data_IF_570302973358
#
_entry.id   IF_570302973358
#
_cell.length_a   1.000
_cell.length_b   1.000
_cell.length_c   1.000
_cell.angle_alpha   90.00
_cell.angle_beta   90.00
_cell.angle_gamma   90.00
#
_symmetry.space_group_name_H-M   'P 1'
#
loop_
_entity.id
_entity.type
_entity.pdbx_description
1 polymer ?
#
# COMPACT_ATOMS: atom_id res chain seq x y z
N UNK A 1 13.63 6.06 16.32
CA UNK A 1 13.54 7.13 17.27
C UNK A 1 11.85 7.48 17.51
N UNK A 2 11.18 7.93 16.53
CA UNK A 2 9.68 7.46 16.49
C UNK A 2 8.81 6.64 17.45
N UNK A 3 9.30 5.32 17.04
CA UNK A 3 8.82 3.84 17.51
C UNK A 3 8.94 4.11 18.79
N UNK A 4 10.30 4.49 19.20
CA UNK A 4 11.04 4.45 20.37
C UNK A 4 10.34 5.04 21.32
N UNK A 5 9.55 5.86 20.96
CA UNK A 5 8.70 7.35 21.90
C UNK A 5 7.35 6.44 22.27
N UNK A 6 6.72 5.34 21.37
CA UNK A 6 5.58 4.64 21.68
C UNK A 6 4.66 4.97 21.68
N UNK A 7 3.91 6.44 20.58
CA UNK A 7 3.16 6.95 20.75
C UNK A 7 1.90 5.86 20.54
N UNK A 8 0.90 6.34 21.33
CA UNK A 8 -0.64 5.54 20.70
C UNK A 8 -0.98 5.61 19.46
N UNK A 9 -1.13 6.71 18.56
CA UNK A 9 -1.53 6.75 17.36
C UNK A 9 -0.36 7.63 16.72
N UNK A 10 -0.21 7.65 15.59
CA UNK A 10 1.00 8.24 14.44
C UNK A 10 -0.31 8.84 13.20
N UNK A 11 -0.06 9.91 12.85
CA UNK A 11 -0.41 9.76 11.32
C UNK A 11 0.63 10.09 10.10
N UNK A 12 0.57 9.34 9.06
CA UNK A 12 1.47 9.62 7.93
C UNK A 12 1.06 10.74 6.93
N UNK A 13 1.33 12.40 6.80
CA UNK A 13 1.33 12.91 6.22
C UNK A 13 2.64 13.46 4.53
N UNK A 14 2.54 12.99 3.64
CA UNK A 14 3.49 13.30 2.44
C UNK A 14 3.24 14.39 2.17
N UNK A 15 4.89 15.39 2.38
CA UNK A 15 4.39 16.65 2.19
C UNK A 15 4.17 17.39 0.85
N UNK A 16 2.92 18.01 0.60
CA UNK A 16 2.26 19.13 -0.36
C UNK A 16 3.00 20.49 -0.75
N UNK A 17 2.99 20.54 -1.54
CA UNK A 17 3.41 22.31 -1.88
C UNK A 17 2.11 22.91 -1.86
N UNK A 18 1.97 24.26 -0.99
CA UNK A 18 0.41 24.52 -0.84
C UNK A 18 1.14 25.96 -1.36
N UNK A 19 -0.11 26.59 -1.57
CA UNK A 19 0.06 27.87 -2.72
C UNK A 19 0.60 29.44 -0.97
N UNK A 20 0.80 30.27 -1.60
CA UNK A 20 1.05 31.40 -0.18
C UNK A 20 2.64 30.84 0.46
N UNK A 21 2.53 29.74 0.53
CA UNK A 21 3.85 29.38 1.85
C UNK A 21 4.94 29.41 1.47
N UNK A 22 6.26 29.33 2.46
CA UNK A 22 7.59 29.22 1.75
C UNK A 22 8.06 28.27 1.16
N UNK A 23 7.48 27.19 1.61
CA UNK A 23 7.51 25.71 0.54
C UNK A 23 7.30 26.21 -0.91
N UNK A 24 6.67 27.19 -0.98
CA UNK A 24 6.17 27.53 -2.59
C UNK A 24 7.19 28.13 -3.15
N UNK A 25 7.44 29.39 -2.43
CA UNK A 25 8.51 30.22 -2.99
C UNK A 25 9.90 29.04 -3.37
N UNK A 26 10.24 27.93 -2.59
CA UNK A 26 10.99 27.51 -2.43
C UNK A 26 11.03 26.66 -4.17
N UNK A 27 9.57 25.87 -3.97
CA UNK A 27 10.08 24.83 -5.32
C UNK A 27 9.25 26.32 -6.63
N UNK A 28 9.27 27.27 -6.43
CA UNK A 28 9.41 28.22 -7.08
C UNK A 28 10.38 28.43 -7.67
N UNK A 29 11.50 28.87 -6.81
CA UNK A 29 12.33 28.86 -7.05
C UNK A 29 13.91 27.36 -7.48
N UNK A 30 12.99 26.75 -7.77
CA UNK A 30 13.92 25.40 -8.05
C UNK A 30 14.78 25.04 -6.75
N UNK A 31 14.89 25.40 -5.42
CA UNK A 31 15.44 25.31 -4.23
C UNK A 31 14.87 23.68 -3.61
N UNK A 32 13.22 23.60 -3.92
CA UNK A 32 12.90 22.10 -3.17
C UNK A 32 12.02 21.50 -4.24
N UNK A 33 12.44 20.36 -4.17
CA UNK A 33 12.09 19.42 -5.02
C UNK A 33 10.47 18.17 -4.72
N UNK A 34 9.39 18.28 -5.01
CA UNK A 34 8.65 17.67 -4.09
C UNK A 34 8.61 15.95 -4.20
N UNK A 35 8.75 14.96 -3.50
CA UNK A 35 8.27 13.45 -4.16
C UNK A 35 7.23 13.62 -5.10
N UNK A 36 7.33 12.50 -6.63
CA UNK A 36 6.47 12.33 -6.86
C UNK A 36 5.28 11.00 -6.05
N UNK A 37 4.26 11.03 -6.52
CA UNK A 37 3.35 9.80 -5.91
C UNK A 37 3.89 8.46 -5.64
N UNK A 38 4.97 8.09 -6.45
CA UNK A 38 4.99 6.44 -6.28
C UNK A 38 6.28 6.74 -5.51
N UNK A 39 6.98 7.75 -5.04
CA UNK A 39 8.37 7.82 -4.34
C UNK A 39 7.86 8.02 -2.91
N UNK A 40 6.45 8.77 -2.59
CA UNK A 40 5.63 9.20 -1.65
C UNK A 40 4.65 7.87 -1.25
N UNK A 41 4.47 6.77 -1.49
CA UNK A 41 3.43 5.74 -1.77
C UNK A 41 4.60 4.35 -1.01
N UNK A 42 5.79 4.70 -1.49
CA UNK A 42 6.98 3.73 -0.95
C UNK A 42 7.44 3.55 0.16
N UNK A 43 7.63 5.08 0.30
CA UNK A 43 8.28 5.54 1.41
C UNK A 43 6.96 5.49 2.97
N UNK A 44 5.53 5.94 2.64
CA UNK A 44 4.70 5.81 3.31
C UNK A 44 3.87 4.03 3.57
N UNK A 45 4.57 3.00 2.40
CA UNK A 45 4.41 2.33 2.48
C UNK A 45 5.33 1.34 3.78
N UNK A 46 6.69 1.71 3.73
CA UNK A 46 7.71 1.48 4.41
C UNK A 46 7.26 2.08 6.02
N UNK A 47 6.95 3.49 6.38
CA UNK A 47 6.81 3.94 7.22
C UNK A 47 5.84 3.26 7.98
N UNK A 48 4.39 2.86 7.55
CA UNK A 48 2.85 2.36 7.96
C UNK A 48 3.36 0.76 8.09
N UNK A 49 4.52 -0.24 7.78
CA UNK A 49 4.84 -1.00 7.71
C UNK A 49 5.37 -1.50 8.73
N UNK A 50 6.50 -0.22 9.22
CA UNK A 50 7.22 -0.56 10.79
C UNK A 50 6.38 0.14 11.76
N UNK A 51 5.58 1.28 12.07
CA UNK A 51 4.67 1.21 13.07
C UNK A 51 3.84 0.05 13.01
N UNK A 52 2.78 -0.44 12.15
CA UNK A 52 2.16 -1.97 11.82
C UNK A 52 2.44 -2.80 13.11
N UNK A 53 4.06 -3.25 12.78
CA UNK A 53 4.83 -4.14 13.17
C UNK A 53 4.91 -4.21 14.52
N UNK A 54 5.35 -2.81 15.35
CA UNK A 54 5.43 -2.75 16.38
C UNK A 54 4.38 -2.34 17.20
N UNK A 55 2.93 -2.89 16.70
CA UNK A 55 1.59 -2.32 17.27
C UNK A 55 1.54 -0.84 17.38
N UNK A 56 1.97 -0.07 16.99
CA UNK A 56 1.47 1.69 16.61
C UNK A 56 0.56 1.19 16.06
N UNK A 57 -0.53 2.34 16.34
CA UNK A 57 -1.52 2.92 15.36
C UNK A 57 -1.48 4.00 14.62
N UNK A 58 -1.93 3.27 13.10
CA UNK A 58 -1.56 4.30 12.14
C UNK A 58 -3.50 5.11 11.81
N UNK A 59 -3.78 6.07 11.97
CA UNK A 59 -4.89 6.46 12.30
C UNK A 59 -5.17 7.19 10.75
N UNK A 60 -4.33 7.92 10.16
CA UNK A 60 -4.48 8.42 8.91
C UNK A 60 -3.30 8.51 7.57
N UNK A 61 -3.24 8.22 6.79
CA UNK A 61 -2.24 8.31 5.80
C UNK A 61 -2.87 8.75 4.53
N UNK A 62 -1.95 10.07 4.04
CA UNK A 62 -2.27 10.84 3.08
C UNK A 62 -3.05 12.23 3.50
N UNK A 63 -3.56 13.56 3.31
CA UNK A 63 -3.78 14.71 2.68
C UNK A 63 -5.50 14.03 2.80
N UNK A 64 -6.45 14.55 3.75
CA UNK A 64 -8.01 14.33 3.11
C UNK A 64 -8.65 15.83 3.28
N UNK A 65 -9.38 16.25 2.31
CA UNK A 65 -10.28 17.68 2.16
C UNK A 65 -10.36 17.73 3.16
N UNK A 66 -10.10 19.26 3.33
CA UNK A 66 -10.67 20.16 4.21
C UNK A 66 -11.17 20.97 4.44
N UNK A 67 -12.04 21.99 4.91
CA UNK A 67 -12.89 23.11 4.78
C UNK A 67 -11.91 24.13 4.11
N UNK A 68 -10.28 23.73 4.52
CA UNK A 68 -9.41 25.11 4.93
C UNK A 68 -8.73 24.28 3.68
N UNK A 69 -8.33 23.85 2.85
CA UNK A 69 -7.17 23.14 1.73
C UNK A 69 -8.50 22.41 0.50
N UNK A 70 -8.60 23.48 -0.47
CA UNK A 70 -9.35 22.83 -1.30
C UNK A 70 -8.22 22.36 -2.49
N UNK A 71 -8.29 21.02 -3.02
CA UNK A 71 -7.43 20.20 -3.55
C UNK A 71 -7.04 21.17 -4.98
N UNK A 72 -8.09 21.76 -5.56
CA UNK A 72 -8.04 22.26 -7.27
C UNK A 72 -7.53 23.72 -7.06
N UNK A 73 -7.70 24.24 -5.83
CA UNK A 73 -7.11 25.51 -5.37
C UNK A 73 -5.70 25.79 -5.15
N UNK A 74 -5.33 24.69 -3.60
CA UNK A 74 -4.20 25.00 -3.27
C UNK A 74 -2.92 24.80 -3.12
N UNK A 75 -3.17 23.53 -4.01
CA UNK A 75 -2.14 22.77 -3.82
C UNK A 75 -1.70 22.39 -5.09
N UNK A 76 -0.04 23.34 -5.55
CA UNK A 76 0.80 23.48 -6.27
C UNK A 76 1.19 22.48 -7.20
N UNK A 77 1.92 21.38 -5.78
CA UNK A 77 2.33 20.04 -6.64
C UNK A 77 2.74 19.40 -5.32
N UNK A 78 3.36 17.73 -5.63
CA UNK A 78 3.72 16.67 -4.13
C UNK A 78 2.63 15.96 -4.44
N UNK A 79 2.92 14.73 -3.78
CA UNK A 79 2.12 13.35 -4.10
C UNK A 79 0.58 13.45 -3.70
N UNK A 80 0.11 14.40 -3.98
CA UNK A 80 -1.47 14.20 -3.57
C UNK A 80 -1.83 13.52 -4.43
N UNK A 81 -2.89 12.41 -3.74
CA UNK A 81 -4.20 11.51 -4.64
C UNK A 81 -4.96 11.61 -3.63
N UNK A 82 -6.53 11.50 -3.73
CA UNK A 82 -7.45 10.94 -2.85
C UNK A 82 -7.66 9.93 -2.16
N UNK A 83 -7.03 9.03 -2.91
CA UNK A 83 -7.22 7.34 -2.45
C UNK A 83 -5.67 6.96 -1.87
N UNK A 84 -4.93 8.29 -1.39
CA UNK A 84 -3.64 7.76 -1.27
C UNK A 84 -3.09 6.82 -0.07
N UNK A 85 -4.29 6.81 0.99
CA UNK A 85 -4.43 5.67 1.91
C UNK A 85 -4.41 4.19 1.13
N UNK A 86 -4.95 4.03 -0.28
CA UNK A 86 -5.35 2.91 -0.69
C UNK A 86 -4.44 2.00 -1.48
N UNK A 87 -3.92 3.51 -2.48
CA UNK A 87 -2.28 3.06 -3.14
C UNK A 87 -1.42 2.37 -2.04
N UNK A 88 -0.88 3.32 -0.95
CA UNK A 88 -0.35 2.95 0.45
C UNK A 88 -0.29 1.09 0.77
N UNK A 89 -1.60 0.85 0.83
CA UNK A 89 -2.10 -0.36 1.57
C UNK A 89 -1.67 -1.35 -0.07
N UNK A 90 -2.53 -1.09 -1.47
CA UNK A 90 -2.24 -1.84 -2.27
C UNK A 90 -0.80 -2.27 -2.43
N UNK A 91 0.26 -1.22 -2.12
CA UNK A 91 1.84 -1.85 -2.44
C UNK A 91 2.10 -2.97 -1.82
N UNK A 92 1.49 -2.79 -0.46
CA UNK A 92 2.27 -3.12 0.82
C UNK A 92 1.45 -5.06 0.34
N UNK A 93 0.34 -4.68 0.09
CA UNK A 93 -0.44 -6.44 -0.23
C UNK A 93 0.23 -7.26 -1.22
N UNK A 94 0.73 -6.20 -2.35
CA UNK A 94 1.09 -6.64 -3.46
C UNK A 94 2.02 -7.18 -3.64
N UNK A 95 3.35 -6.86 -2.60
CA UNK A 95 4.83 -7.23 -2.53
C UNK A 95 4.27 -8.54 -1.53
N UNK A 96 3.47 -8.51 -0.09
CA UNK A 96 3.61 -9.54 0.34
C UNK A 96 2.97 -10.57 -0.57
N UNK A 97 1.94 -10.28 -1.16
CA UNK A 97 1.91 -12.04 -2.25
C UNK A 97 3.11 -12.12 -3.18
N UNK A 98 3.57 -10.97 -3.59
CA UNK A 98 4.54 -11.31 -4.71
C UNK A 98 5.81 -12.02 -3.77
N UNK A 99 6.32 -12.10 -2.90
CA UNK A 99 7.29 -12.68 -1.93
C UNK A 99 6.97 -13.48 -1.46
N UNK A 100 5.78 -14.31 -1.59
CA UNK A 100 4.98 -15.54 -1.21
C UNK A 100 5.27 -16.55 -2.49
N UNK A 101 4.47 -15.91 -3.56
CA UNK A 101 4.54 -16.49 -4.90
C UNK A 101 5.57 -17.00 -5.70
N UNK A 102 6.40 -15.53 -5.37
CA UNK A 102 7.47 -16.66 -6.08
C UNK A 102 8.07 -17.72 -5.57
N UNK A 103 8.19 -17.96 -4.41
CA UNK A 103 8.76 -19.04 -4.22
C UNK A 103 8.08 -20.62 -4.52
N UNK A 104 7.11 -20.60 -5.38
CA UNK A 104 6.02 -21.09 -6.02
C UNK A 104 6.52 -21.61 -7.86
N UNK A 105 6.36 -22.57 -8.26
CA UNK A 105 6.16 -22.77 -9.20
C UNK A 105 4.46 -22.13 -9.52
N UNK A 106 4.13 -21.37 -10.46
CA UNK A 106 3.01 -21.24 -10.76
C UNK A 106 2.94 -20.75 -11.87
N UNK A 107 3.58 -21.21 -13.29
CA UNK A 107 3.49 -20.97 -14.56
C UNK A 107 2.04 -21.75 -15.12
N UNK A 108 1.46 -21.24 -15.87
CA UNK A 108 0.52 -21.42 -16.68
C UNK A 108 -0.67 -21.96 -16.03
N UNK A 109 -0.93 -21.69 -14.55
CA UNK A 109 -1.57 -21.97 -13.09
C UNK A 109 -2.93 -21.31 -13.22
N UNK A 110 -3.84 -21.94 -12.72
CA UNK A 110 -4.95 -20.87 -12.05
C UNK A 110 -4.96 -21.21 -10.39
N UNK A 111 -5.21 -20.21 -10.19
CA UNK A 111 -4.74 -19.84 -8.25
C UNK A 111 -6.23 -19.08 -7.74
N UNK A 112 -6.80 -19.30 -6.91
CA UNK A 112 -7.95 -19.12 -5.86
C UNK A 112 -7.12 -18.27 -4.85
N UNK A 113 -7.67 -16.95 -4.89
CA UNK A 113 -7.25 -16.19 -3.23
C UNK A 113 -8.60 -16.23 -2.51
N UNK A 114 -8.55 -16.68 -1.07
CA UNK A 114 -9.19 -16.44 0.04
C UNK A 114 -9.19 -15.70 0.93
N UNK A 115 -9.68 -14.63 0.71
CA UNK A 115 -9.93 -13.13 1.78
C UNK A 115 -10.79 -12.71 2.29
N UNK A 116 -10.90 -12.07 3.35
CA UNK A 116 -11.74 -11.21 3.68
C UNK A 116 -11.78 -9.74 2.44
N UNK A 117 -13.98 -9.77 3.09
CA UNK A 117 -14.33 -8.77 1.72
C UNK A 117 -13.44 -7.77 1.59
N UNK A 118 -13.23 -6.85 2.53
CA UNK A 118 -12.79 -5.65 2.93
C UNK A 118 -10.75 -6.03 2.58
N UNK A 119 -10.14 -6.78 2.49
CA UNK A 119 -8.77 -7.19 1.66
C UNK A 119 -9.13 -7.33 0.11
N UNK A 120 -9.92 -7.78 -0.45
CA UNK A 120 -10.14 -8.18 -1.78
C UNK A 120 -9.63 -6.69 -2.61
N UNK A 121 -10.02 -5.68 -2.17
CA UNK A 121 -9.83 -4.79 -3.09
C UNK A 121 -8.15 -4.43 -3.44
N UNK A 122 -7.72 -4.34 -2.03
CA UNK A 122 -6.43 -3.96 -1.74
C UNK A 122 -5.35 -5.21 -2.45
N UNK A 123 -5.48 -6.21 -2.62
CA UNK A 123 -5.13 -7.46 -2.59
C UNK A 123 -5.06 -7.48 -4.76
N UNK A 124 -6.49 -6.59 -5.19
CA UNK A 124 -6.75 -6.81 -6.48
C UNK A 124 -6.03 -5.33 -6.94
N UNK A 125 -5.84 -4.58 -6.20
CA UNK A 125 -5.25 -3.28 -6.53
C UNK A 125 -6.47 -2.52 -7.68
N UNK A 126 -6.43 -1.16 -7.84
CA UNK A 126 -6.85 -0.02 -8.20
C UNK A 126 -6.90 -1.00 -9.87
N UNK A 127 -8.25 -1.16 -10.78
CA UNK A 127 -8.39 -1.55 -12.01
C UNK A 127 -7.44 -2.74 -12.00
N UNK A 128 -7.83 -3.63 -11.00
CA UNK A 128 -6.71 -5.05 -11.45
C UNK A 128 -5.62 -4.96 -11.18
N UNK A 129 -4.26 -3.53 -11.06
CA UNK A 129 -3.47 -3.43 -11.17
C UNK A 129 -2.17 -4.78 -10.62
N UNK A 130 -2.67 -4.90 -9.02
CA UNK A 130 -2.09 -6.16 -8.48
C UNK A 130 -1.79 -7.26 -9.52
N UNK A 131 -2.94 -7.42 -9.75
CA UNK A 131 -3.42 -9.04 -10.18
C UNK A 131 -2.84 -8.90 -11.75
N UNK A 132 -2.73 -8.01 -12.39
CA UNK A 132 -1.92 -7.99 -13.59
C UNK A 132 -0.70 -8.04 -13.53
N UNK A 133 0.09 -7.29 -12.71
CA UNK A 133 1.38 -7.39 -12.45
C UNK A 133 1.75 -9.04 -11.61
N UNK A 134 0.86 -9.52 -11.10
CA UNK A 134 1.77 -10.65 -10.83
C UNK A 134 1.34 -11.49 -11.62
N UNK A 135 0.40 -11.89 -12.16
CA UNK A 135 0.03 -12.38 -13.72
C UNK A 135 1.47 -12.42 -14.71
N UNK A 136 1.56 -11.23 -15.26
CA UNK A 136 2.80 -11.22 -15.77
C UNK A 136 4.05 -11.52 -15.39
N UNK A 137 4.73 -11.18 -14.25
CA UNK A 137 5.98 -11.26 -12.92
C UNK A 137 5.97 -12.97 -12.90
N UNK A 138 4.68 -13.55 -12.56
CA UNK A 138 4.89 -14.81 -12.27
C UNK A 138 4.27 -16.30 -13.18
N UNK A 139 4.10 -15.36 -14.34
CA UNK A 139 3.37 -16.44 -15.54
C UNK A 139 1.90 -16.95 -15.07
N UNK A 140 1.57 -16.61 -14.11
CA UNK A 140 -0.02 -17.27 -13.53
C UNK A 140 -0.67 -16.59 -14.57
N UNK A 141 -2.00 -17.78 -15.05
CA UNK A 141 -2.99 -18.27 -15.99
C UNK A 141 -4.22 -17.27 -15.92
N UNK A 142 -4.63 -17.66 -14.38
CA UNK A 142 -5.60 -16.84 -13.74
C UNK A 142 -5.75 -17.08 -12.27
N UNK A 143 -5.96 -15.48 -11.93
CA UNK A 143 -6.58 -15.28 -10.40
C UNK A 143 -7.67 -14.93 -10.29
N UNK A 144 -7.95 -15.92 -9.32
CA UNK A 144 -9.87 -15.52 -8.87
C UNK A 144 -9.84 -15.23 -7.14
N UNK A 145 -10.68 -14.22 -7.15
CA UNK A 145 -10.85 -14.53 -5.41
C UNK A 145 -12.24 -14.67 -5.15
N UNK A 146 -12.37 -15.84 -4.04
CA UNK A 146 -13.25 -15.73 -2.88
C UNK A 146 -13.22 -15.00 -1.74
N UNK A 147 -14.34 -15.05 -1.46
CA UNK A 147 -14.47 -14.62 -0.11
C UNK A 147 -14.79 -15.08 1.37
N UNK A 148 -14.15 -14.74 2.34
CA UNK A 148 -14.24 -15.62 3.79
C UNK A 148 -14.70 -14.74 4.94
N UNK A 149 -14.74 -15.11 6.29
CA UNK A 149 -14.72 -14.57 7.23
C UNK A 149 -14.27 -14.30 8.36
N UNK A 150 -12.82 -14.57 7.95
CA UNK A 150 -11.80 -14.98 8.64
C UNK A 150 -10.54 -13.72 8.44
N UNK A 151 -9.63 -13.55 9.11
CA UNK A 151 -8.70 -12.59 9.30
C UNK A 151 -7.20 -13.26 8.36
N UNK A 152 -7.57 -14.47 7.44
CA UNK A 152 -6.33 -15.40 7.05
C UNK A 152 -6.69 -15.02 5.23
N UNK A 153 -5.38 -14.61 5.04
CA UNK A 153 -5.15 -15.04 3.10
C UNK A 153 -4.94 -16.29 3.10
N UNK A 154 -5.80 -16.75 2.48
CA UNK A 154 -5.45 -18.11 1.73
C UNK A 154 -5.09 -18.29 0.35
N UNK A 155 -4.81 -18.96 -0.10
CA UNK A 155 -3.63 -19.48 -2.03
C UNK A 155 -3.92 -20.58 -2.27
N UNK A 156 -5.02 -21.16 -2.86
CA UNK A 156 -5.07 -22.69 -3.62
C UNK A 156 -5.02 -22.21 -5.14
N UNK A 157 -4.88 -24.23 -5.45
CA UNK A 157 -4.52 -24.35 -7.02
C UNK A 157 -4.69 -25.72 -6.76
N UNK A 158 -6.07 -25.90 -7.72
CA UNK A 158 -6.55 -27.29 -8.01
C UNK A 158 -7.02 -27.62 -6.31
N UNK A 159 -7.75 -26.91 -5.96
CA UNK A 159 -8.40 -27.21 -4.41
C UNK A 159 -7.26 -27.16 -3.66
N UNK A 160 -5.98 -27.61 -4.02
CA UNK A 160 -5.04 -27.70 -2.55
C UNK A 160 -4.33 -26.14 -2.07
N UNK A 161 -4.51 -26.08 -0.64
CA UNK A 161 -3.92 -24.80 0.12
C UNK A 161 -2.46 -25.20 -0.39
N UNK A 162 -1.75 -23.75 -1.13
CA UNK A 162 -0.42 -23.81 -1.19
C UNK A 162 0.06 -22.85 -0.20
N UNK A 163 -0.44 -21.90 0.55
CA UNK A 163 0.18 -20.94 1.67
C UNK A 163 -0.98 -20.78 2.08
N UNK A 164 -0.73 -20.07 3.57
CA UNK A 164 -1.75 -18.88 4.45
C UNK A 164 -0.93 -18.29 5.25
N UNK A 165 -1.51 -16.97 5.16
CA UNK A 165 -1.14 -15.72 6.35
C UNK A 165 -2.03 -14.92 6.72
N UNK A 166 -1.36 -14.81 8.07
CA UNK A 166 -2.56 -13.43 8.64
C UNK A 166 -2.52 -12.21 8.43
N UNK A 167 -2.75 -11.37 8.45
CA UNK A 167 -2.86 -9.99 7.94
C UNK A 167 -1.96 -9.01 8.41
N UNK A 168 -1.40 -9.41 9.88
CA UNK A 168 -0.40 -8.90 10.27
C UNK A 168 1.05 -9.18 9.99
N UNK A 169 1.02 -10.28 9.10
CA UNK A 169 2.45 -10.75 8.32
C UNK A 169 2.48 -10.00 7.44
N UNK A 170 1.31 -9.65 6.63
CA UNK A 170 1.79 -8.69 5.38
C UNK A 170 2.58 -7.72 5.68
N UNK A 171 2.86 -7.07 6.91
CA UNK A 171 3.82 -5.90 7.00
C UNK A 171 4.99 -6.38 6.95
N UNK A 172 5.39 -7.30 7.96
CA UNK A 172 6.41 -8.18 8.04
C UNK A 172 6.92 -8.86 6.74
N UNK A 173 5.81 -8.88 5.96
CA UNK A 173 6.87 -9.82 4.28
C UNK A 173 7.19 -8.63 3.69
N UNK A 174 6.21 -7.21 3.77
CA UNK A 174 6.80 -5.96 2.96
C UNK A 174 7.87 -5.69 3.38
N UNK A 175 8.51 -5.14 5.08
CA UNK A 175 9.37 -4.86 5.34
C UNK A 175 10.82 -5.78 4.65
N UNK A 176 10.83 -7.39 4.96
CA UNK A 176 11.95 -8.09 4.34
C UNK A 176 11.96 -8.42 2.89
N UNK A 177 11.44 -7.66 1.70
CA UNK A 177 11.99 -7.33 0.67
C UNK A 177 12.11 -6.34 0.50
N UNK A 178 12.54 -4.99 0.88
CA UNK A 178 13.04 -3.70 0.93
C UNK A 178 15.07 -4.17 1.43
#
# INVERSE_FOLDING_TARGET
ESIEMKPDMVRIYPTLIIKDTKLCDMYEKGTYKPLTLNEAVEISAYIYSLYRVNNINVIRIGLQNTDSINEDEDVMAGPFHPAFRQLVEEKIYYAALLSNLRKMNLEGKDIVICAPDNLISYLAGQNKANINKLKEELSIKQIYFKKKNDDIIEIYHDNKKLLSFHKPEVFKNYLNMQ
#
